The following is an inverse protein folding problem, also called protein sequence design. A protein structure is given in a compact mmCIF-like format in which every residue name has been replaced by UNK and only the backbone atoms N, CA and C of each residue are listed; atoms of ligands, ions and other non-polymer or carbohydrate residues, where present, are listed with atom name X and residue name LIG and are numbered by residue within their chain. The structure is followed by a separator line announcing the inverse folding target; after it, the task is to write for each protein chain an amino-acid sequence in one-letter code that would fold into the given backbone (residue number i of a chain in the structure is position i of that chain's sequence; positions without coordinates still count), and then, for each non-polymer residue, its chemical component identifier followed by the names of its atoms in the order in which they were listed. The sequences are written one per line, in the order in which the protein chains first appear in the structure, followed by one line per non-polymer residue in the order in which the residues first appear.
data_IF_804970944291
#
_entry.id   IF_804970944291
#
_cell.length_a   1.000
_cell.length_b   1.000
_cell.length_c   1.000
_cell.angle_alpha   90.00
_cell.angle_beta   90.00
_cell.angle_gamma   90.00
#
_symmetry.space_group_name_H-M   'P 1'
#
loop_
_entity.id
_entity.type
_entity.pdbx_description
1 polymer ?
#
# COMPACT_ATOMS: atom_id res chain seq x y z
N UNK A 1 -14.11 12.38 -9.02
CA UNK A 1 -13.32 11.30 -8.30
C UNK A 1 -14.25 10.26 -8.73
N UNK A 2 -12.95 9.12 -9.17
CA UNK A 2 -13.98 7.70 -9.48
C UNK A 2 -14.18 7.51 -8.10
N UNK A 3 -15.42 6.81 -8.23
CA UNK A 3 -15.98 5.79 -7.13
C UNK A 3 -15.44 4.56 -6.39
N UNK A 4 -14.71 4.34 -5.45
CA UNK A 4 -13.98 3.24 -5.21
C UNK A 4 -15.11 2.47 -4.24
N UNK A 5 -15.33 1.44 -4.49
CA UNK A 5 -16.74 0.64 -3.73
C UNK A 5 -15.81 -0.18 -2.10
N UNK A 6 -14.63 -0.42 -2.20
CA UNK A 6 -14.15 -1.12 -1.08
C UNK A 6 -13.48 -0.36 0.18
N UNK A 7 -14.15 1.03 -0.04
CA UNK A 7 -13.23 2.17 0.75
C UNK A 7 -11.79 2.78 0.53
N UNK A 8 -11.67 2.82 2.00
CA UNK A 8 -9.67 3.12 2.10
C UNK A 8 -9.23 1.87 2.95
N UNK A 9 -8.14 1.42 2.52
CA UNK A 9 -7.01 0.53 2.59
C UNK A 9 -7.38 0.25 4.39
N UNK A 10 -6.80 1.31 4.83
CA UNK A 10 -6.85 1.07 6.57
C UNK A 10 -8.14 0.40 7.09
N UNK A 11 -10.00 0.94 6.53
CA UNK A 11 -10.66 0.03 7.15
C UNK A 11 -10.81 -1.04 6.33
N UNK A 12 -10.81 -1.17 5.26
CA UNK A 12 -10.82 -2.30 4.36
C UNK A 12 -9.89 -3.29 5.27
N UNK A 13 -8.46 -3.53 5.65
CA UNK A 13 -7.52 -4.39 6.71
C UNK A 13 -8.08 -4.22 8.07
N UNK A 14 -8.81 -3.82 8.64
CA UNK A 14 -9.39 -3.97 9.89
C UNK A 14 -10.92 -4.19 10.35
N UNK A 15 -11.24 -4.08 8.84
CA UNK A 15 -12.91 -5.03 9.02
C UNK A 15 -13.13 -6.42 8.77
N UNK A 16 -11.54 -6.60 7.72
CA UNK A 16 -11.16 -7.94 7.36
C UNK A 16 -10.04 -8.68 8.21
N UNK A 17 -10.00 -8.53 9.18
CA UNK A 17 -8.77 -9.52 10.01
C UNK A 17 -9.23 -11.05 9.89
N UNK A 18 -10.34 -11.29 10.47
CA UNK A 18 -10.96 -12.65 10.30
C UNK A 18 -10.33 -13.70 9.27
N UNK A 19 -10.44 -12.74 7.91
CA UNK A 19 -10.25 -13.28 6.68
C UNK A 19 -8.62 -13.18 6.49
N UNK A 20 -7.79 -12.86 7.13
CA UNK A 20 -6.67 -12.76 6.97
C UNK A 20 -5.70 -14.02 7.67
N UNK A 21 -5.21 -14.82 6.86
CA UNK A 21 -4.71 -16.12 7.20
C UNK A 21 -3.13 -16.05 6.54
N UNK A 22 -2.30 -15.85 7.65
CA UNK A 22 -1.03 -15.42 6.88
C UNK A 22 -0.17 -17.14 6.60
N UNK A 23 -0.88 -18.42 6.79
CA UNK A 23 -0.37 -19.60 5.69
C UNK A 23 -0.91 -19.94 4.30
N UNK A 24 -1.55 -18.50 3.87
CA UNK A 24 -2.19 -18.48 2.69
C UNK A 24 -1.34 -18.07 1.55
N UNK A 25 -1.09 -19.63 1.18
CA UNK A 25 0.43 -19.12 0.04
C UNK A 25 -0.20 -19.35 -1.23
N UNK A 26 -1.19 -18.91 -1.61
CA UNK A 26 -2.50 -18.76 -2.87
C UNK A 26 -2.55 -17.32 -2.65
N UNK A 27 -2.84 -16.84 -4.15
CA UNK A 27 -2.20 -15.64 -4.90
C UNK A 27 -4.42 -15.23 -5.32
N UNK A 28 -5.07 -14.77 -4.63
CA UNK A 28 -6.50 -14.61 -4.92
C UNK A 28 -7.02 -13.01 -5.43
N UNK A 29 -6.97 -12.42 -6.54
CA UNK A 29 -7.71 -11.15 -6.94
C UNK A 29 -9.00 -10.76 -5.90
N UNK A 30 -9.78 -11.68 -5.78
CA UNK A 30 -10.88 -11.60 -4.92
C UNK A 30 -10.78 -11.61 -3.52
N UNK A 31 -10.65 -10.51 -2.59
CA UNK A 31 -10.57 -10.91 -1.44
C UNK A 31 -11.86 -10.37 -0.10
N UNK A 32 -13.03 -11.00 -1.14
CA UNK A 32 -13.71 -11.39 -0.75
C UNK A 32 -14.45 -12.31 0.69
N UNK A 33 -13.80 -13.08 0.60
CA UNK A 33 -13.28 -14.59 2.03
C UNK A 33 -12.10 -14.44 2.39
N UNK A 34 -10.89 -14.63 1.77
CA UNK A 34 -9.73 -14.85 2.31
C UNK A 34 -8.65 -14.32 1.95
N UNK A 35 -7.58 -13.99 2.24
CA UNK A 35 -6.60 -13.18 1.68
C UNK A 35 -4.81 -13.40 2.75
N UNK A 36 -3.97 -13.35 2.04
CA UNK A 36 -2.43 -13.87 2.74
C UNK A 36 -1.52 -12.61 2.00
N UNK A 37 -0.10 -12.99 2.80
CA UNK A 37 0.55 -12.25 2.49
C UNK A 37 0.79 -11.73 1.29
N UNK A 38 1.00 -12.51 0.26
CA UNK A 38 0.94 -12.30 -1.36
C UNK A 38 -0.19 -11.21 -1.40
N UNK A 39 -1.23 -10.54 -1.14
CA UNK A 39 -1.83 -9.93 -1.41
C UNK A 39 -2.21 -8.41 -0.48
N UNK A 40 -0.96 -9.09 0.25
CA UNK A 40 -0.57 -7.38 1.23
C UNK A 40 0.50 -6.72 0.93
N UNK A 41 1.39 -7.89 -0.30
CA UNK A 41 2.51 -7.36 -0.69
C UNK A 41 1.85 -6.73 -2.56
N UNK A 42 0.94 -7.44 -2.46
CA UNK A 42 0.28 -6.94 -3.96
C UNK A 42 -0.43 -5.72 -3.97
N UNK A 43 -1.05 -4.96 -2.83
CA UNK A 43 -1.37 -3.49 -2.34
C UNK A 43 -0.24 -2.89 -2.55
N UNK A 44 1.02 -3.29 -1.59
CA UNK A 44 2.42 -2.40 -1.67
C UNK A 44 2.94 -2.19 -2.95
N UNK A 45 3.09 -3.11 -3.68
CA UNK A 45 3.30 -3.12 -5.08
C UNK A 45 2.61 -2.09 -5.98
N UNK A 46 1.17 -2.13 -6.18
CA UNK A 46 0.17 -1.60 -6.56
C UNK A 46 0.57 0.52 -6.60
N UNK A 47 0.64 0.58 -4.82
CA UNK A 47 1.07 1.53 -4.33
C UNK A 47 2.09 2.27 -4.91
N UNK A 48 3.50 1.64 -4.83
CA UNK A 48 4.64 1.68 -5.85
C UNK A 48 4.48 2.26 -7.25
N UNK A 49 3.33 1.53 -7.90
CA UNK A 49 3.61 2.18 -9.26
C UNK A 49 2.59 2.81 -9.63
N UNK A 50 1.52 3.60 -8.38
CA UNK A 50 1.26 4.93 -8.73
C UNK A 50 2.26 5.87 -7.97
N UNK A 51 2.76 5.67 -6.42
CA UNK A 51 3.87 6.84 -6.57
C UNK A 51 5.14 6.77 -7.39
N UNK A 52 5.48 5.98 -8.21
CA UNK A 52 6.67 6.12 -9.16
C UNK A 52 6.06 7.13 -10.17
N UNK A 53 4.86 7.18 -10.44
CA UNK A 53 3.67 8.18 -11.62
C UNK A 53 3.87 9.61 -11.29
N UNK A 54 3.30 9.81 -9.67
CA UNK A 54 3.67 10.94 -8.69
C UNK A 54 5.24 11.51 -8.89
N UNK A 55 5.74 10.55 -8.57
CA UNK A 55 7.11 11.59 -8.81
C UNK A 55 8.15 11.59 -10.10
N UNK A 56 7.26 10.80 -11.06
CA UNK A 56 8.18 11.05 -12.58
C UNK A 56 7.60 12.25 -12.91
N UNK A 57 5.95 12.98 -12.36
CA UNK A 57 5.54 14.19 -12.55
C UNK A 57 5.94 15.24 -11.36
N UNK A 58 7.03 15.00 -10.79
CA UNK A 58 7.35 15.85 -9.42
C UNK A 58 6.15 16.08 -8.50
N UNK A 59 5.52 15.33 -8.44
CA UNK A 59 4.67 15.92 -7.06
C UNK A 59 4.96 14.71 -5.96
N UNK A 60 4.60 15.28 -4.59
CA UNK A 60 4.94 14.52 -3.79
C UNK A 60 3.85 14.70 -2.75
N UNK A 61 3.44 13.74 -2.41
CA UNK A 61 2.36 13.40 -1.80
C UNK A 61 2.48 13.93 -0.29
N UNK A 62 3.03 13.84 0.74
CA UNK A 62 3.23 14.30 2.18
C UNK A 62 2.51 13.95 2.79
N UNK A 63 1.29 12.80 2.28
CA UNK A 63 0.31 12.31 3.50
C UNK A 63 -0.04 10.91 2.90
N UNK A 64 1.13 10.15 2.65
CA UNK A 64 1.42 8.68 1.95
C UNK A 64 0.87 7.48 3.35
N UNK A 65 -0.25 7.49 3.34
CA UNK A 65 -1.25 6.38 4.65
C UNK A 65 -2.32 5.92 3.97
N UNK A 66 -2.33 4.55 4.90
CA UNK A 66 -3.22 3.31 4.64
C UNK A 66 -4.81 4.02 4.35
N UNK A 67 -5.19 5.40 5.49
CA UNK A 67 -6.57 6.04 5.29
C UNK A 67 -6.69 7.10 4.05
N UNK A 68 -5.28 6.99 3.01
CA UNK A 68 -5.37 7.55 1.76
C UNK A 68 -5.41 6.91 0.72
N UNK A 69 -5.22 5.40 0.86
CA UNK A 69 -5.09 4.54 0.04
C UNK A 69 -6.19 4.41 -0.35
N UNK A 70 -7.12 4.18 -1.03
CA UNK A 70 -8.47 3.71 -1.79
C UNK A 70 -8.59 2.65 -2.29
N UNK A 71 -9.74 1.68 -2.38
CA UNK A 71 -9.90 0.34 -2.96
C UNK A 71 -10.54 0.57 -4.28
N UNK A 72 -9.93 0.32 -5.67
CA UNK A 72 -11.77 0.49 -6.40
C UNK A 72 -12.13 -0.67 -6.83
N UNK A 73 -12.57 -0.87 -8.00
CA UNK A 73 -13.41 -2.71 -8.01
C UNK A 73 -12.11 -3.48 -8.49
N UNK A 74 -12.49 -4.58 -7.81
CA UNK A 74 -11.07 -5.78 -7.94
C UNK A 74 -10.05 -5.58 -7.46
N UNK A 75 -10.40 -4.92 -5.75
CA UNK A 75 -9.50 -4.80 -4.74
C UNK A 75 -8.14 -3.67 -5.58
N UNK A 76 -8.35 -3.21 -6.56
CA UNK A 76 -7.66 -1.72 -7.50
C UNK A 76 -6.91 -1.06 -6.33
N UNK A 77 -5.55 -0.43 -6.10
CA UNK A 77 -5.40 0.34 -4.86
C UNK A 77 -5.53 1.82 -5.72
N UNK A 78 -5.31 2.59 -5.29
CA UNK A 78 -5.63 3.81 -5.50
C UNK A 78 -5.06 4.95 -4.57
N UNK A 79 -4.36 5.87 -5.10
CA UNK A 79 -3.91 6.82 -4.22
C UNK A 79 -4.27 8.57 -4.31
N UNK A 80 -5.13 8.78 -3.15
CA UNK A 80 -5.76 9.52 -3.15
C UNK A 80 -5.29 10.27 -1.93
N UNK A 81 -6.09 11.87 -1.58
CA UNK A 81 -6.04 12.80 -0.63
C UNK A 81 -4.58 13.55 -0.89
N UNK A 82 -4.82 14.32 -2.31
CA UNK A 82 -3.67 15.21 -2.32
C UNK A 82 -3.61 16.19 -1.40
N UNK A 83 -4.34 16.87 -0.52
CA UNK A 83 -4.61 18.32 0.41
C UNK A 83 -3.59 18.40 0.88
N UNK A 84 -2.42 17.97 0.91
CA UNK A 84 -0.91 18.31 1.34
C UNK A 84 -0.10 18.48 -0.07
N UNK A 85 0.09 17.98 -1.45
CA UNK A 85 0.53 18.07 -2.15
C UNK A 85 1.09 19.13 -2.80
N UNK A 86 1.94 19.14 -2.64
CA UNK A 86 2.16 20.81 -3.38
C UNK A 86 3.15 20.31 -4.17
N UNK A 87 3.64 21.16 -5.55
CA UNK A 87 4.71 21.65 -6.40
C UNK A 87 5.67 21.86 -5.66
N UNK A 88 6.67 21.66 -6.40
CA UNK A 88 8.15 21.65 -5.41
C UNK A 88 9.12 23.00 -5.76
N UNK A 89 8.11 24.03 -5.56
CA UNK A 89 8.84 25.62 -5.74
C UNK A 89 8.16 26.56 -4.57
N UNK A 90 7.32 25.44 -3.37
CA UNK A 90 7.24 26.83 -2.52
C UNK A 90 7.25 26.56 -1.40
N UNK A 91 8.01 26.69 -0.29
CA UNK A 91 8.03 26.28 1.05
C UNK A 91 8.11 27.48 1.87
N UNK A 92 7.44 27.87 2.09
CA UNK A 92 6.93 28.30 3.87
C UNK A 92 6.01 27.76 5.17
N UNK A 93 6.77 27.64 6.13
CA UNK A 93 5.53 28.03 7.32
C UNK A 93 5.05 26.32 7.93
N UNK A 94 5.93 25.87 8.65
CA UNK A 94 5.07 25.24 9.96
C UNK A 94 3.86 26.57 10.72
N UNK A 95 2.59 25.53 10.63
CA UNK A 95 1.46 26.15 11.12
C UNK A 95 0.29 25.06 10.33
N UNK A 96 -0.42 24.28 11.81
CA UNK A 96 -2.09 24.72 11.08
C UNK A 96 -2.19 25.01 9.81
N UNK A 97 -2.28 24.07 8.73
CA UNK A 97 -3.18 23.92 7.90
C UNK A 97 -4.65 23.97 8.06
N UNK A 98 -5.49 25.42 8.14
CA UNK A 98 -7.05 25.71 8.25
C UNK A 98 -8.21 24.22 8.41
N UNK A 99 -7.53 22.90 8.04
CA UNK A 99 -8.27 21.89 7.64
C UNK A 99 -7.70 20.71 8.23
N UNK A 100 -6.76 20.40 9.11
CA UNK A 100 -6.61 19.38 9.54
C UNK A 100 -5.30 18.81 10.61
N UNK A 101 -5.25 17.65 11.48
CA UNK A 101 -4.07 17.55 11.76
C UNK A 101 -3.13 16.88 10.98
N UNK A 102 -1.70 17.13 11.46
CA UNK A 102 -0.52 17.14 10.78
C UNK A 102 -0.06 15.49 11.29
N UNK A 103 0.53 14.44 10.02
CA UNK A 103 0.85 12.72 9.71
C UNK A 103 1.69 12.77 10.26
N UNK A 104 2.21 13.63 11.91
CA UNK A 104 3.53 13.42 12.41
C UNK A 104 3.93 11.59 12.24
N UNK A 105 3.39 10.99 12.74
CA UNK A 105 3.69 9.32 12.74
C UNK A 105 4.11 9.00 11.10
N UNK A 106 3.84 9.51 10.51
CA UNK A 106 4.14 9.03 8.69
C UNK A 106 5.42 9.80 8.49
N UNK A 107 5.57 11.09 9.25
CA UNK A 107 6.69 12.00 8.71
C UNK A 107 8.35 11.52 8.42
N UNK A 108 9.03 11.96 7.86
CA UNK A 108 10.48 11.07 7.61
C UNK A 108 11.39 12.42 9.04
N UNK A 109 12.08 11.75 9.87
CA UNK A 109 13.10 12.95 10.17
C UNK A 109 13.48 13.95 9.63
N UNK A 110 13.80 14.18 8.61
CA UNK A 110 13.87 15.86 8.04
C UNK A 110 12.49 16.65 8.05
N UNK A 111 11.85 16.05 7.83
CA UNK A 111 10.69 16.67 7.51
C UNK A 111 9.86 16.91 8.79
N UNK A 112 9.92 16.19 10.17
CA UNK A 112 10.08 16.68 11.06
C UNK A 112 10.92 17.56 11.78
N UNK A 113 11.92 17.81 11.64
CA UNK A 113 13.11 18.79 11.95
C UNK A 113 12.95 19.66 11.21
N UNK A 114 13.09 20.04 9.95
CA UNK A 114 13.32 20.62 9.08
C UNK A 114 12.30 20.79 7.98
N UNK A 115 11.45 20.58 7.89
CA UNK A 115 9.89 20.63 7.23
C UNK A 115 10.37 20.42 5.74
N UNK A 116 11.54 19.69 5.87
CA UNK A 116 12.16 19.25 4.15
C UNK A 116 11.17 18.32 3.72
N UNK A 117 10.30 18.51 2.42
CA UNK A 117 9.81 17.37 2.13
C UNK A 117 9.82 17.14 0.85
N UNK A 118 10.68 16.08 0.10
CA UNK A 118 11.19 15.53 -1.10
C UNK A 118 10.59 14.38 -1.42
N UNK A 119 10.69 13.56 -2.41
CA UNK A 119 10.81 12.31 -3.04
C UNK A 119 10.75 10.79 -1.52
N UNK A 120 11.87 11.48 -1.52
CA UNK A 120 12.79 10.64 -0.04
C UNK A 120 11.61 10.85 1.25
N UNK A 121 11.54 11.92 1.68
CA UNK A 121 10.13 11.86 2.55
C UNK A 121 8.99 10.95 2.46
N UNK A 122 8.40 10.55 1.23
CA UNK A 122 7.30 9.90 0.78
C UNK A 122 7.87 8.63 0.85
N UNK A 123 9.07 8.42 0.50
CA UNK A 123 9.62 6.88 0.65
C UNK A 123 9.89 6.59 2.21
N UNK A 124 10.01 7.61 3.28
CA UNK A 124 9.58 7.02 4.75
C UNK A 124 8.28 6.58 5.03
N UNK A 125 7.43 7.51 4.31
CA UNK A 125 6.32 7.45 4.45
C UNK A 125 5.59 6.09 4.09
N UNK A 126 5.87 5.59 3.18
CA UNK A 126 5.65 4.44 2.50
C UNK A 126 6.18 3.13 3.35
N UNK A 127 7.59 3.71 4.23
CA UNK A 127 8.43 2.47 4.94
C UNK A 127 6.80 2.32 5.93
N UNK A 128 6.18 3.30 6.49
CA UNK A 128 4.87 3.33 7.69
C UNK A 128 3.92 2.82 7.13
N UNK A 129 3.43 3.08 5.95
CA UNK A 129 2.17 2.47 5.33
C UNK A 129 2.77 0.65 5.30
N UNK A 130 3.57 0.59 5.34
CA UNK A 130 4.15 -0.97 4.63
C UNK A 130 3.82 -1.55 5.93
N UNK A 131 4.46 -1.03 7.42
CA UNK A 131 3.61 -1.46 8.68
C UNK A 131 2.33 -1.82 8.44
N UNK A 132 1.86 -0.44 8.46
CA UNK A 132 0.60 0.15 8.47
C UNK A 132 -0.48 -1.51 7.76
N UNK A 133 0.23 -1.80 6.57
CA UNK A 133 -0.56 -3.06 5.91
C UNK A 133 -0.08 -4.17 6.18
N UNK A 134 0.82 -4.41 6.88
CA UNK A 134 1.19 -6.09 7.59
C UNK A 134 0.55 -5.84 8.89
N UNK A 135 0.62 -4.87 9.53
CA UNK A 135 -0.16 -4.67 10.82
C UNK A 135 -1.61 -4.95 10.88
N UNK A 136 -2.19 -5.71 9.50
CA UNK A 136 -3.46 -5.31 9.35
C UNK A 136 -4.23 -3.88 9.76
N UNK A 137 -4.03 -2.93 9.41
CA UNK A 137 -4.31 -1.29 9.98
C UNK A 137 -4.19 -1.29 10.85
N UNK A 138 -2.94 -1.54 11.64
CA UNK A 138 -2.42 -1.06 12.79
C UNK A 138 -2.31 0.06 12.89
N UNK A 139 -1.96 0.97 14.20
CA UNK A 139 -1.28 2.12 14.34
C UNK A 139 -0.32 2.76 14.54
N UNK A 140 0.99 3.07 13.60
CA UNK A 140 1.97 3.20 13.72
C UNK A 140 2.84 3.64 15.17
N UNK A 141 4.06 3.64 15.66
CA UNK A 141 4.17 3.39 16.66
C UNK A 141 3.44 3.37 18.36
N UNK A 142 2.80 1.69 18.37
CA UNK A 142 1.84 1.52 19.28
C UNK A 142 2.53 2.01 20.34
N UNK A 143 1.52 2.44 21.30
CA UNK A 143 1.59 2.75 22.89
C UNK A 143 2.23 3.89 22.65
N UNK A 144 2.98 4.85 21.67
CA UNK A 144 3.39 6.02 21.63
C UNK A 144 2.85 7.20 21.55
N UNK A 145 2.96 8.51 22.04
CA UNK A 145 2.79 9.76 21.51
C UNK A 145 3.13 10.31 20.44
N UNK A 146 2.77 10.96 19.65
CA UNK A 146 3.50 11.97 18.63
C UNK A 146 4.84 12.63 18.76
N UNK A 147 4.31 13.31 20.12
CA UNK A 147 5.76 13.66 20.11
C UNK A 147 6.84 12.81 21.14
N UNK A 148 6.56 11.49 21.21
CA UNK A 148 7.39 10.70 22.07
C UNK A 148 7.80 10.09 20.44
N UNK A 149 7.47 9.68 19.54
CA UNK A 149 7.92 9.38 17.81
C UNK A 149 8.72 9.95 17.45
N UNK A 150 8.77 11.60 17.91
CA UNK A 150 10.44 12.29 17.51
C UNK A 150 11.15 11.99 18.27
N UNK A 151 11.05 12.10 19.53
CA UNK A 151 12.44 11.69 20.24
C UNK A 151 12.93 10.64 20.23
N UNK A 152 12.52 9.13 20.16
CA UNK A 152 12.61 7.99 19.78
C UNK A 152 13.40 7.49 18.43
N UNK A 153 12.60 8.53 16.97
CA UNK A 153 13.39 8.29 16.10
C UNK A 153 14.76 9.02 15.90
N UNK A 154 14.82 10.03 16.90
CA UNK A 154 16.09 10.91 16.87
C UNK A 154 17.58 10.30 17.50
N UNK A 155 16.64 9.34 18.50
CA UNK A 155 17.86 8.26 18.88
C UNK A 155 17.75 7.14 17.98
N UNK A 156 18.20 7.07 16.77
CA UNK A 156 18.25 6.14 15.74
C UNK A 156 17.52 5.06 15.74
N UNK A 157 16.00 4.95 16.67
CA UNK A 157 15.67 3.89 16.83
C UNK A 157 14.19 3.92 15.39
N UNK A 158 13.84 2.53 15.57
CA UNK A 158 12.22 2.31 14.33
C UNK A 158 11.60 1.76 14.94
N UNK A 159 10.64 1.33 13.99
CA UNK A 159 9.58 0.52 14.57
C UNK A 159 10.14 -1.00 14.57
N UNK A 160 9.98 -1.61 15.51
CA UNK A 160 9.67 -3.25 15.49
C UNK A 160 9.11 -3.24 14.64
N UNK A 161 9.41 -4.77 13.77
CA UNK A 161 8.27 -5.09 12.02
C UNK A 161 6.76 -6.15 13.01
N UNK A 162 5.81 -5.49 12.33
CA UNK A 162 4.47 -6.65 12.94
C UNK A 162 5.03 -8.28 12.95
N UNK A 163 3.50 -8.65 13.84
CA UNK A 163 4.06 -9.97 14.14
C UNK A 163 3.56 -10.83 12.86
N UNK A 164 4.43 -11.98 12.34
CA UNK A 164 4.26 -12.58 11.20
C UNK A 164 4.81 -11.71 9.83
N UNK A 165 5.12 -10.32 10.13
CA UNK A 165 5.93 -9.84 8.90
C UNK A 165 6.33 -10.53 8.19
N UNK A 166 6.72 -10.71 6.64
CA UNK A 166 7.68 -11.33 5.77
C UNK A 166 9.10 -10.65 5.79
N UNK A 167 10.11 -11.49 6.60
CA UNK A 167 11.31 -11.33 6.18
C UNK A 167 12.13 -9.82 5.50
N UNK A 168 11.75 -10.54 3.87
CA UNK A 168 11.90 -9.40 2.39
C UNK A 168 11.22 -8.33 3.06
N UNK A 169 10.00 -8.15 3.73
CA UNK A 169 9.27 -7.15 3.84
C UNK A 169 9.66 -6.28 4.90
N UNK A 170 9.88 -6.73 6.07
CA UNK A 170 11.12 -6.15 6.94
C UNK A 170 12.28 -5.29 6.54
N UNK A 171 12.61 -6.05 5.68
CA UNK A 171 13.94 -5.44 4.94
C UNK A 171 13.83 -3.62 4.25
N UNK A 172 12.62 -4.42 3.60
CA UNK A 172 12.03 -3.22 2.90
C UNK A 172 11.54 -2.04 3.58
N UNK A 173 10.98 -2.52 5.03
CA UNK A 173 10.53 -1.21 5.85
C UNK A 173 12.10 -0.55 6.43
N UNK A 174 12.94 -1.77 6.65
CA UNK A 174 13.93 -0.70 7.04
C UNK A 174 15.16 -0.09 5.70
N UNK A 175 15.13 0.01 4.60
CA UNK A 175 15.39 0.74 3.81
C UNK A 175 14.87 1.77 3.10
N UNK A 176 13.22 2.31 3.75
CA UNK A 176 12.70 2.73 3.87
C UNK A 176 13.21 4.30 4.67
N UNK A 177 13.49 3.75 6.04
CA UNK A 177 13.71 4.46 7.50
C UNK A 177 15.47 4.26 7.56
N UNK A 178 15.91 4.85 6.43
CA UNK A 178 17.47 4.84 6.52
C UNK A 178 17.27 6.55 7.01
N UNK A 179 18.37 7.08 7.74
CA UNK A 179 18.11 8.50 8.38
C UNK A 179 19.01 9.00 7.50
N UNK A 180 19.93 9.01 6.58
CA UNK A 180 20.28 9.74 5.64
C UNK A 180 19.33 9.39 4.47
N UNK A 181 18.40 10.21 3.95
CA UNK A 181 17.47 10.23 2.41
C UNK A 181 18.08 9.77 1.20
N UNK A 182 19.48 10.03 0.97
CA UNK A 182 19.81 9.36 -0.21
C UNK A 182 20.08 7.87 -0.23
N UNK A 183 20.16 7.51 1.01
CA UNK A 183 20.29 5.83 1.15
C UNK A 183 18.98 5.13 1.13
N UNK A 184 17.98 5.71 0.62
CA UNK A 184 16.45 5.36 0.71
C UNK A 184 16.29 4.99 -0.66
N UNK A 185 15.87 3.51 -0.77
CA UNK A 185 15.38 3.82 -2.34
C UNK A 185 14.53 4.55 -2.82
N UNK A 186 14.54 4.54 -4.65
CA UNK A 186 13.63 5.27 -4.88
C UNK A 186 11.95 4.40 -5.24
N UNK A 187 11.00 5.11 -5.78
CA UNK A 187 9.61 4.16 -5.65
C UNK A 187 9.63 3.19 -6.86
N UNK A 188 10.61 3.40 -8.18
CA UNK A 188 11.09 2.61 -9.29
C UNK A 188 11.81 1.43 -8.65
N UNK A 189 12.48 1.42 -8.00
CA UNK A 189 13.23 0.73 -7.29
C UNK A 189 12.53 -0.29 -6.15
N UNK A 190 11.75 0.58 -5.92
CA UNK A 190 10.62 -0.17 -4.04
C UNK A 190 9.62 -1.26 -5.26
N UNK A 191 9.13 -0.51 -6.27
CA UNK A 191 8.02 -1.42 -6.81
C UNK A 191 9.10 -2.85 -7.73
N UNK A 192 10.16 -2.71 -8.39
CA UNK A 192 11.56 -3.62 -8.28
C UNK A 192 11.41 -4.88 -7.97
N UNK A 193 11.32 -4.44 -6.68
CA UNK A 193 12.04 -5.57 -5.66
C UNK A 193 10.68 -5.64 -5.00
N UNK A 194 9.40 -5.12 -4.96
CA UNK A 194 8.31 -6.25 -4.50
C UNK A 194 7.49 -6.90 -5.39
N UNK A 195 7.81 -6.76 -6.46
CA UNK A 195 7.58 -7.19 -7.83
C UNK A 195 8.18 -8.50 -7.49
N UNK A 196 9.59 -8.56 -7.73
CA UNK A 196 10.50 -9.94 -7.27
C UNK A 196 10.15 -10.62 -5.93
N UNK A 197 9.25 -9.59 -4.45
CA UNK A 197 9.13 -10.97 -3.54
C UNK A 197 7.98 -11.32 -4.00
N UNK A 198 7.28 -10.86 -4.74
CA UNK A 198 5.47 -11.26 -4.83
C UNK A 198 5.89 -12.22 -5.92
N UNK A 199 6.72 -12.65 -6.34
CA UNK A 199 7.19 -13.60 -7.94
C UNK A 199 5.85 -13.56 -8.98
N UNK A 200 5.50 -12.29 -9.25
CA UNK A 200 4.32 -12.29 -9.86
C UNK A 200 4.69 -13.40 -11.22
N UNK A 201 5.55 -14.03 -11.75
CA UNK A 201 5.68 -14.37 -12.66
C UNK A 201 5.13 -15.72 -12.23
N UNK A 202 4.94 -16.59 -11.72
CA UNK A 202 4.26 -17.54 -10.99
C UNK A 202 3.49 -17.26 -10.96
N UNK A 203 2.60 -15.97 -10.16
CA UNK A 203 1.37 -16.05 -10.39
C UNK A 203 0.74 -15.48 -11.59
N UNK A 204 1.29 -15.25 -12.71
CA UNK A 204 1.17 -14.64 -14.09
C UNK A 204 0.77 -16.12 -14.63
N UNK A 205 1.53 -16.91 -14.19
CA UNK A 205 1.22 -18.48 -15.10
C UNK A 205 -0.20 -19.40 -14.31
N UNK A 206 -0.07 -19.62 -13.41
CA UNK A 206 -1.13 -20.09 -12.60
C UNK A 206 -2.40 -18.88 -12.55
N UNK A 207 -2.38 -17.63 -12.54
CA UNK A 207 -3.97 -17.40 -13.38
C UNK A 207 -4.18 -17.17 -14.85
N UNK A 208 -3.10 -17.19 -15.52
CA UNK A 208 -3.46 -17.66 -17.10
C UNK A 208 -3.82 -18.62 -17.18
N UNK A 209 -3.24 -20.10 -15.99
CA UNK A 209 -4.13 -21.61 -16.28
C UNK A 209 -5.46 -21.30 -15.84
N UNK A 210 -5.94 -20.69 -14.74
CA UNK A 210 -7.51 -20.18 -15.01
C UNK A 210 -8.06 -19.19 -15.79
N UNK A 211 -7.52 -18.97 -16.72
CA UNK A 211 -8.50 -18.21 -17.76
C UNK A 211 -8.67 -19.14 -18.47
N UNK A 212 -7.96 -20.37 -18.92
CA UNK A 212 -8.57 -21.50 -19.76
C UNK A 212 -10.04 -22.41 -19.41
N UNK A 213 -9.63 -22.23 -17.79
CA UNK A 213 -11.00 -23.60 -17.71
C UNK A 213 -12.08 -22.29 -17.34
N UNK A 214 -12.02 -21.23 -17.28
CA UNK A 214 -12.86 -20.17 -17.40
C UNK A 214 -13.51 -19.75 -18.55
N UNK A 215 -12.74 -19.88 -19.83
CA UNK A 215 -13.20 -19.76 -20.99
C UNK A 215 -13.86 -21.55 -21.80
N UNK A 216 -13.52 -22.88 -20.70
CA UNK A 216 -14.08 -23.93 -21.11
C UNK A 216 -15.70 -24.10 -20.69
N UNK A 217 -15.66 -23.20 -19.49
CA UNK A 217 -17.09 -23.53 -18.51
C UNK A 217 -17.97 -22.34 -18.87
N UNK A 218 -17.66 -21.09 -20.15
CA UNK A 218 -18.33 -20.52 -20.01
C UNK A 218 -19.23 -21.21 -21.33
N UNK A 219 -18.12 -22.15 -22.43
CA UNK A 219 -18.87 -22.68 -23.19
C UNK A 219 -19.67 -23.43 -23.46
N UNK A 220 -19.70 -24.52 -22.08
CA UNK A 220 -20.47 -25.54 -21.71
C UNK A 220 -21.71 -24.81 -21.08
N UNK A 221 -21.73 -23.81 -20.56
CA UNK A 221 -22.94 -23.15 -20.41
C UNK A 221 -24.11 -22.56 -21.44
N UNK A 222 -23.21 -22.34 -22.54
CA UNK A 222 -24.21 -21.81 -23.61
C UNK A 222 -24.59 -22.75 -24.71
N UNK A 223 -24.12 -23.96 -24.73
CA UNK A 223 -24.42 -25.30 -24.74
C UNK A 223 -25.91 -25.44 -24.28
N UNK A 224 -26.20 -25.52 -23.36
CA UNK A 224 -27.63 -25.74 -22.25
C UNK A 224 -28.48 -24.97 -22.21
N UNK A 225 -27.95 -23.89 -22.83
CA UNK A 225 -29.38 -23.17 -23.14
C UNK A 225 -30.08 -22.75 -23.96
N UNK A 226 -29.58 -23.52 -25.72
CA UNK A 226 -30.02 -23.90 -26.67
C UNK A 226 -30.93 -24.71 -27.10
N UNK A 227 -31.06 -25.87 -26.55
CA UNK A 227 -32.58 -27.22 -26.25
C UNK A 227 -33.83 -26.78 -26.11
N UNK A 228 -34.23 -25.83 -25.51
CA UNK A 228 -35.31 -25.04 -24.42
C UNK A 228 -35.80 -23.81 -25.28
N UNK A 229 -35.71 -23.64 -26.39
CA UNK A 229 -36.33 -22.63 -26.90
C UNK A 229 -36.55 -23.29 -28.73
N UNK A 230 -37.21 -24.41 -29.06
CA UNK A 230 -38.21 -24.81 -29.53
C UNK A 230 -39.31 -25.90 -28.92
N UNK A 231 -40.64 -25.40 -29.00
CA UNK A 231 -41.63 -26.01 -29.22
C UNK A 231 -43.02 -25.10 -28.47
N UNK A 232 -43.69 -24.37 -29.14
CA UNK A 232 -44.82 -24.13 -29.00
C UNK A 232 -45.16 -22.88 -28.18
#
# INVERSE_FOLDING_TARGET
MEYCPNGNLREFLRNNRSWYNVEEESFDPDLSQVFGPKNLIYFAWQITKGMTFLTSRKIIHRDLAARNILLGQKYVAKIADFGLARDVYKYQQYLRTSTGLVPFKWMAVESIRDSLFTEKSDVWSFGVLLWEIFSLGGTPYPGMYVNEVHHYLLQGNRMEPPIHCPHEINEVMSMCWKENPEYRPNFLSLRDILYKILDWKEISQTSAYNKEIVKSNEIESEEDVNENELFI
#
